data_IF_483584806456
#
_entry.id   IF_483584806456
#
_cell.length_a   1.000
_cell.length_b   1.000
_cell.length_c   1.000
_cell.angle_alpha   90.00
_cell.angle_beta   90.00
_cell.angle_gamma   90.00
#
_symmetry.space_group_name_H-M   'P 1'
#
loop_
_entity.id
_entity.type
_entity.pdbx_description
1 polymer ?
#
# COMPACT_ATOMS: atom_id res chain seq x y z
N UNK A 1 -2.70 12.93 -3.63
CA UNK A 1 -1.65 11.91 -4.05
C UNK A 1 -1.92 11.30 -2.74
N UNK A 2 -1.23 11.75 -1.93
CA UNK A 2 -1.81 11.06 -0.42
C UNK A 2 -3.32 10.40 -0.03
N UNK A 3 -4.23 11.40 -0.66
CA UNK A 3 -6.00 11.00 -0.38
C UNK A 3 -6.09 9.14 -0.98
N UNK A 4 -4.75 9.61 -2.63
CA UNK A 4 -5.39 8.23 -3.19
C UNK A 4 -4.86 6.52 -2.83
N UNK A 5 -3.52 7.23 -2.16
CA UNK A 5 -2.52 5.94 -1.79
C UNK A 5 -3.19 5.34 -0.43
N UNK A 6 -4.14 6.57 0.55
CA UNK A 6 -4.73 6.46 1.33
C UNK A 6 -6.18 5.42 1.34
N UNK A 7 -6.99 5.91 -0.23
CA UNK A 7 -7.93 5.05 -0.76
C UNK A 7 -7.74 3.67 -1.09
N UNK A 8 -6.57 3.17 -1.93
CA UNK A 8 -5.84 2.54 -2.43
C UNK A 8 -5.57 1.34 -1.17
N UNK A 9 -5.22 2.10 0.10
CA UNK A 9 -4.98 0.90 0.92
C UNK A 9 -5.98 0.64 1.68
N UNK A 10 -6.95 1.84 1.76
CA UNK A 10 -8.55 1.07 2.69
C UNK A 10 -8.87 -0.16 1.63
N UNK A 11 -9.03 0.00 -0.04
CA UNK A 11 -9.24 -1.09 -0.74
C UNK A 11 -8.77 -2.35 -0.38
N UNK A 12 -7.38 -2.48 -0.39
CA UNK A 12 -6.72 -3.12 -0.04
C UNK A 12 -6.57 -3.92 1.11
N UNK A 13 -6.95 -3.21 2.14
CA UNK A 13 -7.35 -3.54 3.45
C UNK A 13 -8.75 -4.57 3.22
N UNK A 14 -10.11 -3.71 3.12
CA UNK A 14 -11.15 -4.50 2.90
C UNK A 14 -10.94 -5.75 2.18
N UNK A 15 -10.11 -5.87 1.13
CA UNK A 15 -9.76 -6.85 -0.41
C UNK A 15 -9.21 -8.08 1.01
N UNK A 16 -8.12 -7.83 1.31
CA UNK A 16 -7.61 -8.59 2.50
C UNK A 16 -8.03 -9.31 3.45
N UNK A 17 -9.14 -8.41 4.12
CA UNK A 17 -9.79 -8.59 5.61
C UNK A 17 -10.38 -10.20 5.12
N UNK A 18 -11.03 -10.03 4.05
CA UNK A 18 -12.12 -11.42 3.45
C UNK A 18 -11.73 -12.16 2.68
N UNK A 19 -10.38 -11.74 1.95
CA UNK A 19 -9.10 -12.71 1.26
C UNK A 19 -9.67 -14.24 2.13
N UNK A 20 -8.85 -15.53 1.67
CA UNK A 20 -9.09 -17.03 2.09
C UNK A 20 -7.09 -17.28 2.86
N UNK A 21 -6.48 -15.62 3.10
CA UNK A 21 -5.34 -15.44 3.33
C UNK A 21 -4.78 -15.95 5.24
N UNK A 22 -3.67 -16.20 5.12
CA UNK A 22 -3.55 -16.64 6.41
C UNK A 22 -3.12 -15.66 7.38
N UNK A 23 -3.72 -15.11 8.46
CA UNK A 23 -3.13 -14.16 9.73
C UNK A 23 -1.86 -13.73 9.28
N UNK A 24 -0.92 -14.39 9.63
CA UNK A 24 0.50 -13.27 9.63
C UNK A 24 0.77 -12.94 8.15
N UNK A 25 0.31 -14.13 7.04
CA UNK A 25 0.63 -12.68 5.51
C UNK A 25 -0.44 -11.88 5.79
N UNK A 26 -1.98 -11.39 6.33
CA UNK A 26 -2.28 -10.37 6.48
C UNK A 26 -1.83 -9.37 7.29
N UNK A 27 -1.39 -9.62 8.29
CA UNK A 27 -0.38 -8.46 8.98
C UNK A 27 0.83 -8.43 8.19
N UNK A 28 1.45 -9.07 7.83
CA UNK A 28 3.14 -8.45 6.68
C UNK A 28 1.93 -7.42 5.47
N UNK A 29 0.94 -7.59 4.87
CA UNK A 29 0.51 -7.11 3.70
C UNK A 29 0.16 -5.45 4.31
N UNK A 30 -0.94 -5.58 5.86
CA UNK A 30 -1.20 -4.40 5.68
C UNK A 30 0.20 -3.75 6.68
N UNK A 31 0.74 -4.22 7.70
CA UNK A 31 1.50 -3.63 7.77
C UNK A 31 2.91 -2.78 7.06
N UNK A 32 3.07 -3.45 5.84
CA UNK A 32 3.41 -3.01 4.44
C UNK A 32 3.34 -1.89 4.02
N UNK A 33 1.68 -1.53 4.07
CA UNK A 33 0.75 -0.84 3.43
C UNK A 33 1.15 0.48 4.23
N UNK A 34 0.64 0.23 5.50
CA UNK A 34 0.55 0.87 6.73
C UNK A 34 2.17 2.04 6.89
N UNK A 35 3.44 1.11 6.40
CA UNK A 35 4.61 1.55 6.17
C UNK A 35 5.00 2.84 5.33
N UNK A 36 4.31 2.28 4.11
CA UNK A 36 4.48 2.98 2.96
C UNK A 36 3.73 4.14 2.73
N UNK A 37 2.62 4.27 3.44
CA UNK A 37 1.95 5.57 3.71
C UNK A 37 2.54 6.39 4.50
N UNK A 38 3.49 6.13 5.57
CA UNK A 38 3.66 6.66 6.98
C UNK A 38 5.28 7.37 5.76
N UNK A 39 6.00 6.95 5.08
CA UNK A 39 7.14 6.77 4.53
C UNK A 39 6.75 8.06 3.26
N UNK A 40 5.81 7.72 2.43
CA UNK A 40 5.10 9.11 1.93
C UNK A 40 4.71 10.35 2.10
N UNK A 41 4.11 9.96 3.71
CA UNK A 41 4.10 11.74 4.37
C UNK A 41 5.35 12.13 4.57
N UNK A 42 5.89 11.23 4.86
CA UNK A 42 7.63 12.18 5.93
C UNK A 42 7.90 12.45 4.67
N UNK A 43 8.34 11.89 2.81
CA UNK A 43 8.66 12.36 2.47
C UNK A 43 8.12 13.74 1.52
N UNK A 44 7.13 13.46 1.64
CA UNK A 44 6.41 15.14 1.29
C UNK A 44 6.86 16.14 1.99
N UNK A 45 6.99 16.21 3.17
CA UNK A 45 7.63 17.35 4.24
C UNK A 45 9.15 17.84 3.99
N UNK A 46 9.60 16.42 3.40
CA UNK A 46 11.05 16.64 3.35
C UNK A 46 11.84 17.60 2.43
N UNK A 47 12.42 18.29 2.40
CA UNK A 47 12.85 19.14 1.63
C UNK A 47 13.90 18.19 0.53
N UNK A 48 13.31 17.51 -0.44
CA UNK A 48 14.28 16.24 -1.45
C UNK A 48 13.82 16.59 -2.87
N UNK A 49 14.68 16.53 -3.53
CA UNK A 49 14.46 16.63 -4.77
C UNK A 49 13.19 16.27 -5.74
N UNK A 50 12.51 17.04 -6.32
CA UNK A 50 11.34 16.35 -6.69
C UNK A 50 11.21 14.97 -7.52
N UNK A 51 12.36 14.15 -8.29
CA UNK A 51 12.69 13.57 -8.99
C UNK A 51 12.45 11.96 -7.74
N UNK A 52 13.06 12.45 -6.58
CA UNK A 52 13.36 11.68 -5.39
C UNK A 52 11.86 11.21 -5.11
N UNK A 53 11.26 12.28 -4.64
CA UNK A 53 9.82 12.48 -4.52
C UNK A 53 8.90 11.17 -5.35
N UNK A 54 8.90 11.58 -6.57
CA UNK A 54 7.92 11.24 -7.45
C UNK A 54 8.19 9.54 -7.88
N UNK A 55 9.80 9.46 -7.26
CA UNK A 55 10.25 7.69 -7.61
C UNK A 55 9.77 7.17 -6.63
N UNK A 56 9.77 7.67 -5.15
CA UNK A 56 9.32 7.07 -4.24
C UNK A 56 7.71 7.29 -4.21
N UNK A 57 7.06 7.88 -4.77
CA UNK A 57 5.55 7.45 -4.78
C UNK A 57 5.02 6.50 -5.89
N UNK A 58 5.88 6.39 -7.08
CA UNK A 58 5.74 5.63 -7.66
C UNK A 58 6.18 4.34 -7.33
N UNK A 59 6.90 4.03 -6.64
CA UNK A 59 7.09 2.59 -5.52
C UNK A 59 5.82 2.28 -4.86
N UNK A 60 5.71 3.38 -4.05
CA UNK A 60 4.44 3.34 -3.25
C UNK A 60 3.16 2.80 -3.77
N UNK A 61 3.18 3.35 -4.90
CA UNK A 61 1.69 3.00 -5.82
C UNK A 61 1.88 1.83 -5.88
N UNK A 62 3.21 1.02 -6.72
CA UNK A 62 2.90 -0.43 -7.42
C UNK A 62 2.83 -1.11 -6.17
N UNK A 63 3.35 -0.92 -4.84
CA UNK A 63 2.88 -1.96 -3.79
C UNK A 63 1.73 -2.23 -3.22
N UNK A 64 0.99 -0.75 -3.31
CA UNK A 64 0.05 -0.67 -2.90
C UNK A 64 -1.40 -1.33 -3.89
N UNK A 65 -0.65 -1.23 -5.28
CA UNK A 65 -1.66 -2.08 -6.57
C UNK A 65 -1.27 -3.60 -6.41
N UNK A 66 0.25 -3.96 -5.89
CA UNK A 66 0.36 -5.36 -5.66
C UNK A 66 -0.50 -6.10 -4.69
N UNK A 67 -0.56 -5.15 -3.44
CA UNK A 67 -1.88 -6.02 -2.11
C UNK A 67 -3.06 -6.22 -2.55
N UNK A 68 -3.19 -5.28 -3.80
CA UNK A 68 -4.83 -5.57 -4.27
C UNK A 68 -4.81 -6.61 -5.26
N UNK A 69 -3.44 -6.61 -5.83
CA UNK A 69 -4.06 -7.84 -6.72
C UNK A 69 -3.57 -9.37 -5.94
N UNK A 70 -2.94 -9.52 -5.00
CA UNK A 70 -2.62 -10.51 -4.65
C UNK A 70 -4.19 -10.59 -3.33
N UNK A 71 -4.59 -9.51 -2.48
CA UNK A 71 -5.86 -9.98 -1.91
C UNK A 71 -6.80 -10.05 -2.34
N UNK A 72 -7.10 -10.03 -3.82
CA UNK A 72 -8.33 -10.58 -5.27
C UNK A 72 -8.42 -11.46 -5.29
N UNK A 73 -6.50 -11.80 -6.06
CA UNK A 73 -6.23 -13.54 -5.89
C UNK A 73 -6.66 -14.60 -4.88
N UNK A 74 -6.66 -14.09 -3.41
CA UNK A 74 -7.15 -15.10 -2.72
C UNK A 74 -8.85 -14.89 -2.30
N UNK A 75 -9.26 -13.94 -2.57
CA UNK A 75 -10.79 -14.27 -2.75
C UNK A 75 -11.19 -15.14 -3.38
N UNK A 76 -10.44 -15.19 -4.51
CA UNK A 76 -11.30 -16.60 -5.39
C UNK A 76 -10.01 -17.79 -5.78
N UNK A 77 -9.38 -18.04 -4.63
CA UNK A 77 -8.74 -19.45 -4.56
C UNK A 77 -9.33 -20.09 -2.74
#
# INVERSE_FOLDING_TARGET
MIVFFLILSLCGYVILKYSNMSLPSYVTYFLSAFIIICVSILILKLDVKPEIKYTIFGFSLFVLLHNLVIGAKMLFK
#
